data_IF_336612545530
#
_entry.id   IF_336612545530
#
_cell.length_a   1.000
_cell.length_b   1.000
_cell.length_c   1.000
_cell.angle_alpha   90.00
_cell.angle_beta   90.00
_cell.angle_gamma   90.00
#
_symmetry.space_group_name_H-M   'P 1'
#
loop_
_entity.id
_entity.type
_entity.pdbx_description
1 polymer ?
#
# COMPACT_ATOMS: atom_id res chain seq x y z
N UNK A 1 3.65 11.65 15.43
CA UNK A 1 3.48 11.37 13.60
C UNK A 1 2.49 9.56 13.10
N UNK A 2 1.55 10.21 12.74
CA UNK A 2 0.90 9.62 12.37
C UNK A 2 1.18 8.45 10.97
N UNK A 3 0.97 7.72 10.55
CA UNK A 3 1.36 6.65 9.61
C UNK A 3 0.60 5.44 10.09
N UNK A 4 0.16 5.36 8.31
CA UNK A 4 -0.98 4.50 8.22
C UNK A 4 0.08 3.08 7.46
N UNK A 5 -0.30 1.78 7.45
CA UNK A 5 0.51 0.77 6.59
C UNK A 5 -0.83 -0.01 6.12
N UNK A 6 -0.74 -0.22 4.62
CA UNK A 6 -1.14 -1.37 3.82
C UNK A 6 -0.49 -2.26 3.08
N UNK A 7 -1.00 -3.49 2.32
CA UNK A 7 -0.28 -4.03 1.27
C UNK A 7 -0.98 -4.93 0.60
N UNK A 8 -0.67 -4.60 -1.10
CA UNK A 8 -1.40 -5.33 -1.88
C UNK A 8 -0.41 -6.34 -2.65
N UNK A 9 -1.10 -7.24 -3.35
CA UNK A 9 -0.10 -8.35 -4.28
C UNK A 9 -0.83 -7.84 -5.70
N UNK A 10 0.39 -8.10 -6.48
CA UNK A 10 0.43 -7.85 -7.82
C UNK A 10 0.39 -9.73 -8.48
N UNK A 11 -0.40 -10.30 -9.47
CA UNK A 11 -0.52 -11.62 -10.13
C UNK A 11 -0.13 -11.09 -11.63
N UNK A 12 0.35 -12.63 -11.70
CA UNK A 12 0.25 -12.57 -13.47
C UNK A 12 -0.96 -12.02 -14.09
N UNK A 13 -1.75 -12.27 -13.58
CA UNK A 13 -3.19 -12.49 -14.10
C UNK A 13 -3.35 -10.89 -14.07
N UNK A 14 -3.60 -10.04 -15.30
CA UNK A 14 -3.99 -8.18 -14.99
C UNK A 14 -5.01 -7.95 -14.60
N UNK A 15 -5.50 -7.00 -13.70
CA UNK A 15 -6.33 -6.78 -13.33
C UNK A 15 -7.40 -6.19 -14.62
N UNK A 16 -8.50 -6.62 -15.10
CA UNK A 16 -9.08 -6.28 -16.38
C UNK A 16 -9.76 -4.52 -15.89
N UNK A 17 -9.66 -3.67 -16.61
CA UNK A 17 -10.45 -2.64 -17.54
C UNK A 17 -11.37 -2.48 -18.50
N UNK A 18 -12.07 -1.52 -18.55
CA UNK A 18 -12.63 -1.47 -19.69
C UNK A 18 -11.97 -0.92 -21.07
N UNK A 19 -11.79 -1.39 -22.03
CA UNK A 19 -11.13 -0.44 -23.36
C UNK A 19 -11.89 -0.70 -24.31
N UNK A 20 -11.82 0.08 -25.22
CA UNK A 20 -12.42 0.53 -27.17
C UNK A 20 -12.17 -0.51 -27.43
N UNK A 21 -13.08 -1.40 -28.31
CA UNK A 21 -12.53 -2.67 -29.38
C UNK A 21 -13.82 -2.23 -30.43
N UNK A 22 -13.44 -2.49 -31.96
CA UNK A 22 -14.03 -2.07 -32.76
C UNK A 22 -15.55 -3.05 -33.01
N UNK A 23 -16.36 -2.14 -33.01
CA UNK A 23 -17.90 -3.01 -32.99
C UNK A 23 -18.24 -4.17 -33.11
N UNK A 24 -18.43 -5.38 -32.97
CA UNK A 24 -18.17 -6.40 -32.69
C UNK A 24 -17.62 -7.67 -32.64
N UNK A 25 -16.36 -6.93 -31.78
CA UNK A 25 -14.90 -7.68 -31.49
C UNK A 25 -15.05 -7.36 -29.93
N UNK A 26 -14.79 -8.77 -29.19
CA UNK A 26 -14.26 -8.74 -27.79
C UNK A 26 -13.12 -8.33 -27.42
N UNK A 27 -12.79 -7.46 -26.14
CA UNK A 27 -11.48 -7.13 -25.54
C UNK A 27 -10.73 -8.56 -25.04
N UNK A 28 -9.53 -9.00 -25.65
CA UNK A 28 -8.91 -9.99 -25.51
C UNK A 28 -7.89 -9.52 -24.80
N UNK A 29 -7.38 -9.98 -23.30
CA UNK A 29 -5.99 -9.60 -22.75
C UNK A 29 -5.42 -10.87 -22.95
N UNK A 30 -4.12 -10.91 -23.61
CA UNK A 30 -2.98 -12.13 -23.29
C UNK A 30 -3.11 -12.46 -22.08
N UNK A 31 -2.80 -14.05 -21.38
CA UNK A 31 -2.42 -14.33 -20.10
C UNK A 31 -1.25 -14.78 -20.21
N UNK A 32 -0.31 -14.65 -19.58
CA UNK A 32 1.09 -15.25 -20.10
C UNK A 32 2.08 -15.97 -18.62
N UNK A 33 1.88 -15.47 -17.85
CA UNK A 33 2.25 -16.37 -16.29
C UNK A 33 1.63 -17.42 -15.78
N UNK A 34 2.56 -17.91 -15.23
CA UNK A 34 1.52 -18.77 -14.12
C UNK A 34 0.60 -18.40 -13.07
N UNK A 35 -0.62 -18.96 -12.83
CA UNK A 35 -1.71 -18.35 -12.03
C UNK A 35 -1.38 -18.11 -10.49
N UNK A 36 -0.38 -18.93 -10.18
CA UNK A 36 -0.45 -19.14 -8.78
C UNK A 36 0.95 -17.83 -8.30
N UNK A 37 1.45 -17.05 -9.40
CA UNK A 37 2.99 -16.29 -9.44
C UNK A 37 2.34 -15.00 -8.14
N UNK A 38 3.06 -14.56 -7.60
CA UNK A 38 2.88 -12.62 -6.65
C UNK A 38 3.66 -12.63 -6.05
N UNK A 39 3.75 -11.20 -6.03
CA UNK A 39 4.57 -10.16 -5.07
C UNK A 39 3.68 -9.43 -4.24
N UNK A 40 3.94 -9.41 -3.32
CA UNK A 40 3.16 -8.41 -2.30
C UNK A 40 4.12 -6.54 -2.40
N UNK A 41 3.47 -5.65 -2.45
CA UNK A 41 4.17 -3.95 -2.61
C UNK A 41 3.26 -3.93 -0.97
N UNK A 42 3.98 -3.52 0.02
CA UNK A 42 3.60 -2.75 0.90
C UNK A 42 4.14 -1.18 0.67
N UNK A 43 3.18 -0.71 1.47
CA UNK A 43 3.61 1.39 1.86
C UNK A 43 3.10 1.37 3.01
N UNK A 44 4.12 2.26 3.55
CA UNK A 44 3.63 3.54 4.53
C UNK A 44 3.91 4.75 4.48
N UNK A 45 2.60 5.77 4.77
CA UNK A 45 2.32 6.53 4.63
C UNK A 45 2.35 7.48 5.80
N UNK A 46 3.08 8.74 5.98
CA UNK A 46 2.52 9.64 6.60
C UNK A 46 1.73 10.92 6.12
N UNK A 47 0.32 10.48 6.87
CA UNK A 47 -1.03 11.44 6.30
C UNK A 47 -0.32 13.20 6.69
N UNK A 48 0.58 13.26 7.31
CA UNK A 48 0.31 14.72 7.54
C UNK A 48 1.32 15.48 6.22
N UNK A 49 2.89 14.63 6.24
CA UNK A 49 3.48 15.33 5.03
C UNK A 49 3.46 14.96 4.17
N UNK A 50 2.79 13.47 3.63
CA UNK A 50 2.80 12.92 2.58
C UNK A 50 4.25 11.93 2.01
N UNK A 51 4.83 11.68 3.05
CA UNK A 51 6.16 10.98 3.29
C UNK A 51 5.89 9.21 3.14
N UNK A 52 6.55 8.83 2.26
CA UNK A 52 5.88 7.29 2.23
C UNK A 52 7.20 6.50 2.01
N UNK A 53 7.29 4.94 2.25
CA UNK A 53 8.61 4.42 2.57
C UNK A 53 7.32 2.90 1.61
N UNK A 54 8.28 2.17 0.92
CA UNK A 54 7.89 1.02 0.22
C UNK A 54 8.71 -0.39 0.88
N UNK A 55 8.02 -1.28 0.50
CA UNK A 55 8.73 -2.79 0.62
C UNK A 55 7.97 -3.80 -0.25
N UNK A 56 8.55 -4.80 -1.09
CA UNK A 56 8.32 -5.46 -1.63
C UNK A 56 8.75 -6.87 -1.08
N UNK A 57 7.80 -7.76 -1.34
CA UNK A 57 8.33 -9.58 -0.82
C UNK A 57 7.62 -10.06 -1.67
N UNK A 58 7.71 -11.71 -1.99
CA UNK A 58 6.88 -12.44 -2.56
C UNK A 58 6.00 -12.81 -1.61
N UNK A 59 5.98 -12.99 -0.33
CA UNK A 59 5.03 -13.44 0.23
C UNK A 59 4.53 -12.43 1.43
N UNK A 60 3.73 -11.99 1.93
CA UNK A 60 3.78 -11.07 2.82
C UNK A 60 3.25 -11.77 4.42
N UNK A 61 4.60 -12.30 5.11
CA UNK A 61 4.49 -12.45 6.97
C UNK A 61 5.03 -11.86 7.32
N UNK A 62 4.71 -12.30 8.64
CA UNK A 62 5.62 -11.89 10.05
C UNK A 62 6.98 -11.19 9.82
N UNK A 63 7.92 -11.83 9.52
CA UNK A 63 9.11 -11.39 9.00
C UNK A 63 9.23 -10.30 8.41
N UNK A 64 8.52 -10.53 7.46
CA UNK A 64 8.78 -8.86 6.07
C UNK A 64 7.57 -7.51 6.97
N UNK A 65 6.67 -7.96 7.82
CA UNK A 65 6.08 -6.85 8.89
C UNK A 65 7.05 -6.98 9.57
N UNK A 66 8.05 -7.09 10.35
CA UNK A 66 9.02 -7.22 10.97
C UNK A 66 10.06 -5.90 10.76
N UNK A 67 10.20 -6.36 9.75
CA UNK A 67 11.20 -5.60 8.76
C UNK A 67 10.96 -4.21 8.40
N UNK A 68 9.43 -4.21 7.84
CA UNK A 68 8.76 -2.60 7.80
C UNK A 68 9.02 -2.15 9.22
N UNK A 69 8.73 -2.86 9.70
CA UNK A 69 8.79 -1.35 11.42
C UNK A 69 10.07 -1.31 11.27
N UNK A 70 11.34 -1.99 11.39
CA UNK A 70 12.51 -1.62 11.26
C UNK A 70 13.02 -0.35 10.30
N UNK A 71 12.65 -0.33 9.21
CA UNK A 71 13.06 0.59 8.23
C UNK A 71 11.92 1.28 8.50
N UNK A 72 10.33 1.61 9.06
CA UNK A 72 9.98 2.36 9.48
C UNK A 72 10.24 3.28 10.43
N UNK A 73 11.30 2.85 11.43
CA UNK A 73 11.85 3.13 12.66
C UNK A 73 13.25 3.94 11.93
N UNK A 74 14.16 3.15 11.02
CA UNK A 74 14.86 4.18 10.81
C UNK A 74 14.55 5.04 9.79
N UNK A 75 13.82 5.12 9.36
CA UNK A 75 13.09 6.31 7.73
C UNK A 75 12.63 7.82 8.76
N UNK A 76 11.10 7.46 10.19
CA UNK A 76 11.05 8.30 10.44
C UNK A 76 11.87 8.12 12.19
N UNK A 77 13.39 8.36 11.83
CA UNK A 77 14.06 8.27 13.41
C UNK A 77 13.48 9.50 14.44
N UNK A 78 13.61 9.38 16.02
CA UNK A 78 13.51 10.42 16.56
C UNK A 78 11.51 10.73 17.15
N UNK A 79 10.36 10.81 16.18
CA UNK A 79 9.28 10.55 16.35
C UNK A 79 8.84 9.66 17.34
N UNK A 80 7.62 9.81 17.76
CA UNK A 80 6.69 9.36 18.23
C UNK A 80 5.72 8.48 17.62
N UNK A 81 6.11 7.38 16.97
CA UNK A 81 5.44 6.90 15.79
C UNK A 81 3.99 6.32 16.46
N UNK A 82 2.97 7.06 15.85
CA UNK A 82 1.49 5.94 15.91
C UNK A 82 1.36 5.40 14.71
N UNK A 83 1.01 3.98 14.41
CA UNK A 83 1.21 2.75 13.47
C UNK A 83 -0.33 2.70 13.14
N UNK A 84 -1.13 3.12 12.09
CA UNK A 84 -2.50 2.09 11.89
C UNK A 84 -1.96 1.13 11.02
N UNK A 85 -3.08 0.19 11.24
CA UNK A 85 -3.23 -0.76 10.16
C UNK A 85 -4.25 -1.80 10.81
N UNK A 86 -4.25 -2.91 9.60
CA UNK A 86 -5.41 -3.74 9.71
C UNK A 86 -5.24 -4.89 10.31
N UNK A 87 -6.21 -5.73 10.74
CA UNK A 87 -5.74 -7.46 11.89
C UNK A 87 -5.27 -8.28 10.90
N UNK A 88 -4.45 -8.33 9.91
CA UNK A 88 -3.77 -9.30 9.26
C UNK A 88 -2.88 -9.82 10.01
N UNK A 89 -2.41 -11.35 9.81
CA UNK A 89 -2.20 -12.01 11.17
C UNK A 89 -0.86 -11.78 11.40
N UNK A 90 0.05 -11.25 10.46
CA UNK A 90 1.51 -11.34 10.23
C UNK A 90 1.43 -9.91 11.25
N UNK A 91 0.53 -8.65 11.16
CA UNK A 91 0.35 -7.69 12.28
C UNK A 91 -0.16 -8.19 13.29
N UNK A 92 -0.57 -9.22 13.62
CA UNK A 92 -1.22 -9.65 15.02
C UNK A 92 -0.29 -10.06 16.01
N UNK A 93 0.51 -11.11 15.35
CA UNK A 93 1.69 -11.86 15.64
C UNK A 93 2.36 -11.48 16.92
N UNK A 94 2.50 -12.41 18.19
CA UNK A 94 3.31 -11.70 19.58
C UNK A 94 4.26 -10.99 19.38
N UNK A 95 5.32 -11.84 18.45
CA UNK A 95 6.77 -10.89 18.36
C UNK A 95 6.70 -10.07 17.54
N UNK A 96 5.95 -9.41 16.14
CA UNK A 96 5.69 -8.16 15.50
C UNK A 96 5.08 -7.18 17.00
N UNK A 97 4.03 -7.33 17.84
CA UNK A 97 3.79 -6.57 18.51
C UNK A 97 4.90 -6.22 19.55
N UNK A 98 5.39 -7.44 19.98
CA UNK A 98 6.89 -7.46 20.97
C UNK A 98 8.12 -5.86 20.29
N UNK A 99 8.46 -6.92 18.92
CA UNK A 99 8.82 -5.63 18.36
C UNK A 99 8.69 -3.97 18.11
N UNK A 100 7.29 -3.87 17.55
CA UNK A 100 6.85 -2.64 17.59
C UNK A 100 7.04 -1.73 18.84
N UNK A 101 7.14 -2.57 20.08
CA UNK A 101 7.02 -1.77 21.31
C UNK A 101 8.28 -1.58 21.71
N UNK A 102 9.48 -2.18 21.40
CA UNK A 102 10.49 -2.05 21.43
C UNK A 102 11.55 -0.78 20.82
N UNK A 103 10.89 -1.01 19.18
CA UNK A 103 11.15 -0.06 18.70
C UNK A 103 10.37 1.56 18.68
N UNK A 104 9.50 1.31 20.00
CA UNK A 104 8.65 2.80 20.28
C UNK A 104 7.85 3.01 19.04
N UNK A 105 6.76 2.00 18.63
CA UNK A 105 5.89 2.16 17.69
C UNK A 105 4.40 1.79 18.43
N UNK A 106 3.98 2.68 18.33
CA UNK A 106 2.42 2.28 19.04
C UNK A 106 1.17 1.73 17.74
N UNK A 107 0.93 0.35 17.94
CA UNK A 107 0.04 0.10 17.03
C UNK A 107 -1.04 0.17 17.07
N UNK A 108 -1.77 0.56 15.90
CA UNK A 108 -3.40 1.21 16.13
C UNK A 108 -4.59 0.44 15.24
N UNK A 109 -5.25 -0.44 15.85
CA UNK A 109 -5.98 -1.30 14.95
C UNK A 109 -7.29 -0.35 14.39
N UNK A 110 -7.15 -0.51 12.65
CA UNK A 110 -8.56 -0.12 12.02
C UNK A 110 -9.72 -1.74 12.37
N UNK A 111 -10.72 -1.24 12.30
CA UNK A 111 -11.78 -1.76 12.40
C UNK A 111 -11.45 -3.27 11.34
N UNK A 112 -12.30 -3.86 11.71
CA UNK A 112 -12.43 -4.82 10.84
C UNK A 112 -13.56 -5.04 9.54
N UNK A 113 -12.79 -4.87 8.00
CA UNK A 113 -13.73 -4.64 7.17
C UNK A 113 -14.40 -3.41 6.79
N UNK A 114 -12.91 -2.65 6.95
CA UNK A 114 -12.77 -0.97 6.70
C UNK A 114 -12.04 -0.15 6.21
N UNK A 115 -11.64 -1.42 5.24
CA UNK A 115 -10.18 -0.67 4.17
C UNK A 115 -10.42 0.89 3.70
N UNK A 116 -11.62 1.17 3.43
CA UNK A 116 -11.53 2.80 3.13
C UNK A 116 -11.53 3.79 3.83
N UNK A 117 -11.03 2.88 5.43
CA UNK A 117 -10.53 3.95 6.30
C UNK A 117 -8.68 4.35 6.35
N UNK A 118 -8.52 3.15 5.21
CA UNK A 118 -7.01 3.10 5.25
C UNK A 118 -6.48 4.01 4.27
N UNK A 119 -6.21 5.09 3.95
CA UNK A 119 -5.24 5.83 3.31
C UNK A 119 -4.45 5.33 2.08
N UNK A 120 -3.49 4.52 2.21
CA UNK A 120 -2.88 3.50 1.97
C UNK A 120 -3.64 2.56 1.19
N UNK A 121 -4.61 1.86 0.84
CA UNK A 121 -5.58 1.15 0.52
C UNK A 121 -5.83 1.80 -0.28
N UNK A 122 -6.62 3.31 -0.51
CA UNK A 122 -6.56 3.89 -2.10
C UNK A 122 -5.39 4.37 -2.57
N UNK A 123 -4.49 4.15 -2.86
CA UNK A 123 -3.14 4.58 -3.23
C UNK A 123 -3.46 3.08 -4.72
N UNK A 124 -4.04 1.96 -3.92
CA UNK A 124 -3.40 0.50 -5.25
C UNK A 124 -4.24 0.73 -6.04
N UNK A 125 -5.36 0.89 -5.78
CA UNK A 125 -6.44 1.05 -7.80
C UNK A 125 -5.66 1.48 -8.36
N UNK A 126 -5.25 2.89 -8.43
CA UNK A 126 -4.78 3.72 -9.62
C UNK A 126 -3.45 3.29 -9.31
N UNK A 127 -3.05 2.82 -8.82
CA UNK A 127 -1.49 2.04 -9.13
C UNK A 127 -1.40 0.61 -9.88
N UNK A 128 -2.39 -0.34 -10.04
CA UNK A 128 -2.78 -1.52 -10.55
C UNK A 128 -3.33 -0.69 -11.78
N UNK A 129 -4.44 0.15 -11.98
CA UNK A 129 -5.10 0.45 -13.32
C UNK A 129 -3.59 1.04 -14.36
N UNK A 130 -2.75 1.69 -13.63
CA UNK A 130 -1.69 2.55 -14.09
C UNK A 130 -0.07 1.15 -14.84
N UNK A 131 -0.36 0.28 -13.92
CA UNK A 131 0.83 -0.51 -14.05
C UNK A 131 0.70 -1.96 -14.64
N UNK A 132 -0.49 -2.22 -14.52
CA UNK A 132 -1.13 -3.75 -14.90
C UNK A 132 -2.13 -3.96 -15.41
N UNK A 133 -3.05 -2.80 -14.94
CA UNK A 133 -4.44 -3.23 -16.22
C UNK A 133 -4.26 -3.57 -17.61
N UNK A 134 -4.99 -4.44 -18.17
CA UNK A 134 -4.88 -4.94 -19.41
C UNK A 134 -3.85 -5.37 -19.73
N UNK A 135 -2.71 -5.41 -19.37
CA UNK A 135 -1.31 -5.75 -19.66
C UNK A 135 -1.09 -7.04 -19.25
N UNK A 136 -1.00 -8.35 -20.19
CA UNK A 136 -0.36 -9.50 -19.70
C UNK A 136 1.39 -9.23 -19.50
N UNK A 137 1.90 -9.17 -18.54
CA UNK A 137 3.18 -9.02 -18.23
C UNK A 137 3.22 -10.20 -18.34
N UNK A 138 4.54 -10.53 -18.88
CA UNK A 138 5.38 -11.52 -18.80
C UNK A 138 6.46 -12.01 -17.50
N UNK A 139 6.86 -11.14 -16.90
CA UNK A 139 7.21 -11.08 -15.87
C UNK A 139 6.89 -9.97 -14.69
N UNK A 140 6.43 -10.72 -13.77
CA UNK A 140 5.61 -9.95 -12.70
C UNK A 140 6.68 -9.32 -11.94
N UNK A 141 7.93 -9.69 -11.71
CA UNK A 141 8.82 -8.16 -10.93
C UNK A 141 9.17 -6.94 -11.87
N UNK A 142 8.66 -7.03 -13.09
CA UNK A 142 8.52 -5.89 -13.87
C UNK A 142 7.18 -5.48 -13.89
N UNK A 143 6.65 -5.80 -13.31
CA UNK A 143 5.44 -4.95 -13.13
C UNK A 143 5.20 -4.43 -11.72
N UNK A 144 5.96 -4.86 -10.63
CA UNK A 144 6.09 -4.53 -9.37
C UNK A 144 6.71 -3.07 -9.33
N UNK A 145 8.32 -3.34 -9.91
CA UNK A 145 8.74 -2.42 -10.23
C UNK A 145 8.69 -1.43 -10.50
N UNK A 146 7.56 -1.37 -11.90
CA UNK A 146 6.93 -0.35 -12.62
C UNK A 146 5.66 0.41 -11.37
N UNK A 147 4.98 -0.35 -10.27
CA UNK A 147 4.63 -0.03 -9.08
C UNK A 147 4.97 0.47 -8.28
N UNK A 148 6.34 0.17 -8.09
CA UNK A 148 7.70 0.77 -7.30
C UNK A 148 7.51 1.77 -7.78
N UNK A 149 7.87 2.36 -8.73
CA UNK A 149 8.56 3.53 -9.73
C UNK A 149 7.34 4.77 -9.51
N UNK A 150 6.36 4.00 -9.81
CA UNK A 150 5.15 4.50 -10.46
C UNK A 150 4.77 5.50 -8.78
N UNK A 151 4.79 4.99 -7.77
CA UNK A 151 4.40 5.50 -6.17
C UNK A 151 5.42 6.39 -5.50
N UNK A 152 6.01 6.24 -6.39
CA UNK A 152 8.13 6.67 -5.84
C UNK A 152 7.84 8.03 -6.60
N UNK A 153 7.56 8.33 -7.53
CA UNK A 153 7.43 9.31 -8.71
C UNK A 153 7.02 10.36 -8.53
N UNK A 154 5.35 9.87 -7.60
CA UNK A 154 4.35 11.05 -7.18
C UNK A 154 5.07 11.64 -6.08
N UNK A 155 5.00 12.98 -6.04
CA UNK A 155 4.27 14.03 -5.63
C UNK A 155 4.27 13.98 -4.12
N UNK A 156 4.65 14.39 -2.54
CA UNK A 156 4.10 14.09 -1.71
C UNK A 156 2.27 14.61 -1.84
N UNK A 157 1.98 16.00 -2.49
CA UNK A 157 0.35 16.41 -2.38
C UNK A 157 -0.30 15.71 -3.36
N UNK A 158 0.20 14.88 -4.20
CA UNK A 158 -0.35 14.44 -5.01
C UNK A 158 -0.52 12.75 -4.55
N UNK A 159 0.22 11.90 -3.47
CA UNK A 159 0.13 11.04 -3.00
C UNK A 159 -0.86 11.11 -2.33
N UNK A 160 -0.57 12.50 -1.08
CA UNK A 160 -2.24 12.66 -0.33
C UNK A 160 -3.26 12.36 -1.10
N UNK A 161 -3.57 13.50 -1.90
CA UNK A 161 -4.85 13.34 -2.78
C UNK A 161 -5.12 12.29 -3.39
N UNK A 162 -4.85 11.36 -3.66
CA UNK A 162 -4.87 9.86 -4.15
C UNK A 162 -5.45 8.98 -2.76
N UNK A 163 -4.82 9.07 -1.79
CA UNK A 163 -4.80 8.60 -0.72
C UNK A 163 -6.11 9.15 0.02
N UNK A 164 -6.47 9.80 -0.86
CA UNK A 164 -7.87 10.76 0.06
C UNK A 164 -7.70 11.45 1.30
N UNK A 165 -6.82 11.61 1.81
CA UNK A 165 -6.42 12.69 2.92
C UNK A 165 -6.53 14.15 2.53
N UNK A 166 -6.43 14.31 1.03
CA UNK A 166 -6.86 15.94 1.20
C UNK A 166 -8.27 16.33 0.92
N UNK A 167 -9.27 15.16 1.40
CA UNK A 167 -10.69 15.35 1.28
C UNK A 167 -11.00 16.00 2.32
N UNK A 168 -12.38 16.95 2.40
CA UNK A 168 -12.90 16.65 3.43
C UNK A 168 -14.07 15.98 4.13
N UNK A 169 -13.75 14.44 3.71
CA UNK A 169 -14.81 13.48 4.20
C UNK A 169 -13.74 12.71 5.34
N UNK A 170 -12.56 13.09 4.90
CA UNK A 170 -11.30 12.48 5.65
C UNK A 170 -11.58 12.62 6.72
N UNK A 171 -11.58 11.16 7.98
CA UNK A 171 -12.06 10.88 9.04
C UNK A 171 -11.26 10.87 10.23
N UNK A 172 -10.05 11.82 9.63
CA UNK A 172 -8.82 12.32 10.77
C UNK A 172 -9.00 13.77 10.52
N UNK A 173 -9.37 14.10 10.01
CA UNK A 173 -9.32 15.69 8.99
C UNK A 173 -9.53 16.84 10.66
N UNK A 174 -9.90 16.53 11.11
CA UNK A 174 -9.74 17.81 12.64
C UNK A 174 -8.75 16.91 13.14
N UNK A 175 -8.36 15.96 13.53
CA UNK A 175 -6.83 15.48 14.15
C UNK A 175 -5.50 16.46 13.20
N UNK A 176 -5.51 16.29 12.17
CA UNK A 176 -4.66 16.81 11.73
C UNK A 176 -4.67 18.05 11.38
N UNK A 177 -5.91 19.03 11.82
CA UNK A 177 -5.90 20.49 11.91
C UNK A 177 -5.42 20.90 12.87
N UNK A 178 -5.60 19.91 14.23
CA UNK A 178 -4.96 20.32 15.52
C UNK A 178 -3.49 20.13 15.48
N UNK A 179 -2.98 19.08 14.83
CA UNK A 179 -1.78 19.28 14.58
C UNK A 179 -0.75 19.57 14.19
N UNK A 180 -1.47 21.09 13.11
CA UNK A 180 -0.65 22.38 12.29
C UNK A 180 -0.54 23.53 13.39
#
# INVERSE_FOLDING_TARGET
MILFIDSTWFTAIPPLRAMWTPIGEQARVPITGEHEDRRTLAGVLNIKSGDYLQYVSAHFNQTDFQTILHLTRAHWRGWHIVLFLDKHPAHRAKASRQLARALSIELRWLPTACSELNPVDHLWRPTKQEVAANEGTPELDATVTNAWKYLAGMSRRERLRKAGVSSDSFWLKDVLEELN
#
